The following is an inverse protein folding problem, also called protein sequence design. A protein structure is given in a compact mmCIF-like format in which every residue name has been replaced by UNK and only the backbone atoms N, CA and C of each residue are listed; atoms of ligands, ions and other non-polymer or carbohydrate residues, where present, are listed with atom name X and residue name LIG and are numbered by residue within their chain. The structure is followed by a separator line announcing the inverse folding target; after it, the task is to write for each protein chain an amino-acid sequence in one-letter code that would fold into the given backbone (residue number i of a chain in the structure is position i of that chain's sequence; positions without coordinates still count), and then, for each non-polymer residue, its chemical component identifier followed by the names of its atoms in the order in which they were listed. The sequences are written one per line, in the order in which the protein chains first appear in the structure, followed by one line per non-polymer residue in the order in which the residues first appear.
data_IF_771630571393
#
_entry.id   IF_771630571393
#
_cell.length_a   1.000
_cell.length_b   1.000
_cell.length_c   1.000
_cell.angle_alpha   90.00
_cell.angle_beta   90.00
_cell.angle_gamma   90.00
#
_symmetry.space_group_name_H-M   'P 1'
#
loop_
_entity.id
_entity.type
_entity.pdbx_description
1 polymer ?
#
# COMPACT_ATOMS: atom_id res chain seq x y z
N UNK A 1 19.40 37.57 12.61
CA UNK A 1 19.31 36.98 10.87
C UNK A 1 18.24 36.17 10.07
N UNK A 2 17.86 36.51 9.16
CA UNK A 2 16.42 36.01 8.92
C UNK A 2 17.17 34.99 7.95
N UNK A 3 16.54 33.66 8.14
CA UNK A 3 16.79 32.45 7.51
C UNK A 3 15.92 32.35 6.64
N UNK A 4 16.27 33.14 5.33
CA UNK A 4 15.14 32.92 3.95
C UNK A 4 15.46 32.00 2.82
N UNK A 5 15.18 30.89 3.65
CA UNK A 5 15.26 29.66 2.38
C UNK A 5 14.14 29.51 1.75
N UNK A 6 14.56 29.60 0.42
CA UNK A 6 13.33 29.46 -0.59
C UNK A 6 13.13 27.62 -0.32
N UNK A 7 11.09 27.36 -0.86
CA UNK A 7 11.12 26.40 -0.93
C UNK A 7 11.79 25.63 -2.11
N UNK A 8 12.10 25.85 -2.95
CA UNK A 8 13.42 25.63 -4.03
C UNK A 8 14.24 25.24 -3.70
N UNK A 9 15.05 25.72 -2.64
CA UNK A 9 16.07 25.16 -2.18
C UNK A 9 15.95 23.89 -1.12
N UNK A 10 15.05 23.89 -0.36
CA UNK A 10 14.91 22.97 0.71
C UNK A 10 14.37 22.38 -0.22
N UNK A 11 13.92 21.68 -1.32
CA UNK A 11 13.81 20.37 -2.49
C UNK A 11 14.97 20.00 -3.43
N UNK A 12 15.54 20.83 -3.28
CA UNK A 12 17.15 21.03 -4.08
C UNK A 12 17.91 19.63 -3.54
N UNK A 13 18.59 18.77 -4.40
CA UNK A 13 19.26 17.89 -4.17
C UNK A 13 20.60 18.15 -4.14
N UNK A 14 20.87 17.80 -3.07
CA UNK A 14 22.38 18.35 -2.72
C UNK A 14 23.43 17.67 -4.26
N UNK A 15 24.27 18.71 -4.63
CA UNK A 15 25.27 18.46 -5.72
C UNK A 15 26.01 17.40 -5.66
N UNK A 16 25.75 16.43 -6.26
CA UNK A 16 26.86 15.34 -5.86
C UNK A 16 28.42 15.71 -6.50
N UNK A 17 29.20 15.85 -5.34
CA UNK A 17 30.65 16.01 -5.82
C UNK A 17 31.25 14.63 -6.73
N UNK A 18 31.50 15.09 -8.16
CA UNK A 18 32.17 14.72 -9.19
C UNK A 18 32.72 13.06 -8.60
N UNK A 19 32.12 11.86 -9.02
CA UNK A 19 32.20 10.15 -8.52
C UNK A 19 33.46 10.21 -8.65
N UNK A 20 34.20 9.25 -7.83
CA UNK A 20 35.85 9.01 -7.63
C UNK A 20 35.65 7.63 -8.59
N UNK A 21 36.56 7.03 -9.44
CA UNK A 21 36.76 6.15 -9.81
C UNK A 21 36.66 4.99 -9.04
N UNK A 22 35.45 4.39 -8.89
CA UNK A 22 35.17 2.80 -8.23
C UNK A 22 36.05 1.85 -9.07
N UNK A 23 37.02 1.41 -8.14
CA UNK A 23 37.90 -0.48 -8.73
C UNK A 23 36.59 -1.23 -9.46
N UNK A 24 36.70 -1.90 -10.34
CA UNK A 24 35.88 -2.99 -10.82
C UNK A 24 35.28 -3.98 -9.74
N UNK A 25 34.32 -3.84 -9.70
CA UNK A 25 33.93 -4.93 -8.28
C UNK A 25 33.18 -5.71 -9.41
N UNK A 26 33.69 -7.62 -8.80
CA UNK A 26 33.09 -8.59 -9.62
C UNK A 26 31.65 -8.58 -10.21
N UNK A 27 31.29 -9.02 -11.07
CA UNK A 27 30.22 -9.26 -11.53
C UNK A 27 29.26 -10.09 -10.05
N UNK A 28 28.69 -9.52 -9.44
CA UNK A 28 27.37 -9.99 -8.83
C UNK A 28 26.70 -11.25 -9.61
N UNK A 29 26.37 -12.07 -9.47
CA UNK A 29 25.81 -13.37 -10.01
C UNK A 29 24.28 -12.62 -9.79
N UNK A 30 23.67 -12.53 -11.15
CA UNK A 30 22.17 -11.99 -11.26
C UNK A 30 21.22 -13.07 -10.69
N UNK A 31 20.54 -12.36 -9.48
CA UNK A 31 19.15 -13.19 -8.93
C UNK A 31 18.59 -13.16 -9.73
N UNK A 32 17.91 -14.27 -10.43
CA UNK A 32 16.80 -14.86 -11.50
C UNK A 32 15.80 -13.62 -10.88
N UNK A 33 15.20 -12.81 -11.90
CA UNK A 33 14.31 -12.14 -11.79
C UNK A 33 13.07 -12.68 -11.47
N UNK A 34 12.31 -13.53 -10.57
CA UNK A 34 10.85 -13.92 -11.31
C UNK A 34 9.72 -12.72 -11.88
N UNK A 35 9.42 -12.96 -13.23
CA UNK A 35 8.64 -11.99 -13.40
C UNK A 35 7.40 -12.40 -12.89
N UNK A 36 6.83 -11.34 -11.77
CA UNK A 36 5.24 -11.48 -10.98
C UNK A 36 4.71 -11.24 -12.53
N UNK A 37 3.38 -12.39 -12.33
CA UNK A 37 2.53 -12.56 -13.67
C UNK A 37 1.93 -11.02 -13.13
N UNK A 38 1.66 -10.15 -14.43
CA UNK A 38 0.53 -8.84 -14.20
C UNK A 38 -0.74 -9.09 -13.40
N UNK A 39 -0.48 -9.03 -11.84
CA UNK A 39 -2.24 -9.34 -11.21
C UNK A 39 -2.72 -8.17 -11.74
N UNK A 40 -3.83 -8.69 -11.97
CA UNK A 40 -5.50 -7.96 -12.73
C UNK A 40 -5.55 -7.14 -10.98
N UNK A 41 -5.14 -5.91 -10.80
CA UNK A 41 -6.24 -5.07 -10.41
C UNK A 41 -7.29 -4.88 -9.88
N UNK A 42 -8.26 -4.97 -10.76
CA UNK A 42 -9.10 -4.63 -11.20
C UNK A 42 -10.08 -5.94 -10.70
N UNK A 43 -9.79 -7.24 -11.28
CA UNK A 43 -10.01 -8.02 -10.77
C UNK A 43 -9.96 -8.24 -9.17
N UNK A 44 -8.94 -8.04 -8.85
CA UNK A 44 -8.79 -8.37 -7.32
C UNK A 44 -10.23 -7.27 -6.25
N UNK A 45 -9.90 -5.95 -6.93
CA UNK A 45 -10.20 -5.22 -6.21
C UNK A 45 -12.24 -5.39 -6.49
N UNK A 46 -12.61 -6.30 -7.24
CA UNK A 46 -13.45 -6.53 -7.19
C UNK A 46 -14.42 -7.81 -6.33
N UNK A 47 -13.09 -8.53 -6.48
CA UNK A 47 -13.19 -9.85 -5.12
C UNK A 47 -13.37 -9.20 -3.97
N UNK A 48 -12.24 -8.50 -3.85
CA UNK A 48 -11.86 -7.96 -2.40
C UNK A 48 -13.23 -7.18 -1.81
N UNK A 49 -14.47 -6.23 -2.74
CA UNK A 49 -15.91 -5.61 -2.67
C UNK A 49 -16.64 -6.27 -2.48
N UNK A 50 -16.97 -7.44 -3.42
CA UNK A 50 -17.60 -8.30 -3.16
C UNK A 50 -17.28 -9.55 -1.79
N UNK A 51 -16.56 -9.75 -0.91
CA UNK A 51 -15.59 -10.07 0.14
C UNK A 51 -16.72 -9.47 1.86
N UNK A 52 -16.16 -7.58 0.91
CA UNK A 52 -17.00 -6.77 2.42
C UNK A 52 -18.35 -6.90 1.92
N UNK A 53 -18.76 -7.23 1.11
CA UNK A 53 -20.40 -7.08 0.64
C UNK A 53 -21.20 -8.35 1.55
N UNK A 54 -20.30 -9.60 1.53
CA UNK A 54 -21.13 -10.96 1.68
C UNK A 54 -20.77 -10.47 3.79
N UNK A 55 -19.57 -10.04 3.94
CA UNK A 55 -19.62 -9.91 5.43
C UNK A 55 -20.77 -8.93 6.19
N UNK A 56 -21.15 -7.38 4.82
CA UNK A 56 -21.78 -6.75 5.71
C UNK A 56 -23.53 -7.44 5.67
N UNK A 57 -23.61 -7.83 5.02
CA UNK A 57 -25.07 -9.34 5.16
C UNK A 57 -25.37 -9.68 6.16
N UNK A 58 -24.07 -10.42 6.36
CA UNK A 58 -23.69 -11.26 7.49
C UNK A 58 -23.76 -10.50 8.83
N UNK A 59 -23.13 -9.83 8.67
CA UNK A 59 -23.62 -8.55 10.46
C UNK A 59 -25.27 -8.13 10.34
N UNK A 60 -25.43 -7.43 9.63
CA UNK A 60 -27.35 -7.20 9.51
C UNK A 60 -27.92 -8.13 10.03
N UNK A 61 -27.39 -9.95 9.50
CA UNK A 61 -28.09 -10.61 9.67
C UNK A 61 -28.49 -11.52 11.28
N UNK A 62 -26.98 -11.11 11.57
CA UNK A 62 -26.55 -11.44 13.06
C UNK A 62 -27.26 -10.16 14.44
N UNK A 63 -27.30 -8.80 13.94
CA UNK A 63 -28.16 -7.78 14.35
C UNK A 63 -29.40 -8.23 14.54
N UNK A 64 -29.85 -8.27 13.34
CA UNK A 64 -31.37 -8.99 13.04
C UNK A 64 -31.97 -9.57 13.79
N UNK A 65 -30.87 -10.51 14.49
CA UNK A 65 -31.01 -12.03 15.46
C UNK A 65 -30.79 -11.52 16.90
N UNK A 66 -30.39 -10.35 17.33
CA UNK A 66 -29.84 -9.49 18.65
C UNK A 66 -31.19 -9.19 18.89
N UNK A 67 -31.49 -8.53 17.58
CA UNK A 67 -32.90 -7.19 18.11
C UNK A 67 -34.16 -8.43 18.20
N UNK A 68 -34.50 -9.18 18.15
CA UNK A 68 -35.52 -10.00 18.17
C UNK A 68 -34.85 -10.73 19.62
N UNK A 69 -34.07 -11.46 19.93
CA UNK A 69 -33.49 -12.17 20.95
C UNK A 69 -33.60 -10.91 22.29
N UNK A 70 -33.63 -9.54 21.81
CA UNK A 70 -33.92 -8.37 23.13
C UNK A 70 -35.04 -7.80 22.80
N UNK A 71 -35.79 -7.82 22.19
CA UNK A 71 -37.11 -7.59 22.20
C UNK A 71 -37.95 -8.57 22.64
N UNK A 72 -37.73 -9.81 22.95
CA UNK A 72 -37.96 -11.01 23.75
C UNK A 72 -38.05 -11.15 25.09
N UNK A 73 -36.97 -10.24 25.42
CA UNK A 73 -37.25 -9.79 26.87
C UNK A 73 -37.19 -8.44 27.49
N UNK A 74 -38.68 -7.82 27.30
CA UNK A 74 -39.53 -6.61 27.11
C UNK A 74 -40.52 -7.38 28.11
#
# INVERSE_FOLDING_TARGET
MSDDYTQEEIWSSPVQPGRPRTPRTPKTPKTPTQEREPIDHEAALRKELEGVRNINESIEGVIATLERAGGNMD
#
